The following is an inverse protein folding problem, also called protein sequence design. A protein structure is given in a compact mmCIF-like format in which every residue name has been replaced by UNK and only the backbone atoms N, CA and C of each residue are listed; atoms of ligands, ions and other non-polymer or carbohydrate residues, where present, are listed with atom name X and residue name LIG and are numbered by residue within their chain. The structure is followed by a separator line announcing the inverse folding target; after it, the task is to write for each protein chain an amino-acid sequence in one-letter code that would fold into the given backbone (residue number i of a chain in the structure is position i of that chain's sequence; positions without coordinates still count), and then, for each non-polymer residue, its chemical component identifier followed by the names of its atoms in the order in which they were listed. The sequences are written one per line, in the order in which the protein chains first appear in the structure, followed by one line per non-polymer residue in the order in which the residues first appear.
data_IF_279187035755
#
_entry.id   IF_279187035755
#
_cell.length_a   1.000
_cell.length_b   1.000
_cell.length_c   1.000
_cell.angle_alpha   90.00
_cell.angle_beta   90.00
_cell.angle_gamma   90.00
#
_symmetry.space_group_name_H-M   'P 1'
#
loop_
_entity.id
_entity.type
_entity.pdbx_description
1 polymer ?
#
# COMPACT_ATOMS: atom_id res chain seq x y z
N UNK A 1 -15.58 -14.61 45.02
CA UNK A 1 -16.48 -13.30 43.86
C UNK A 1 -17.41 -13.38 44.66
N UNK A 2 -17.70 -12.65 45.49
CA UNK A 2 -18.97 -12.76 46.41
C UNK A 2 -20.49 -11.94 45.45
N UNK A 3 -21.37 -13.04 45.64
CA UNK A 3 -23.05 -12.73 45.06
C UNK A 3 -23.10 -10.74 45.04
N UNK A 4 -22.82 -9.69 46.41
CA UNK A 4 -22.98 -8.77 46.05
C UNK A 4 -21.92 -8.20 44.89
N UNK A 5 -20.86 -8.60 44.91
CA UNK A 5 -19.93 -8.05 43.28
C UNK A 5 -20.61 -8.52 41.97
N UNK A 6 -21.34 -9.53 41.69
CA UNK A 6 -21.83 -10.02 40.45
C UNK A 6 -23.17 -8.77 40.59
N UNK A 7 -24.07 -8.60 41.55
CA UNK A 7 -24.72 -7.54 41.19
C UNK A 7 -24.53 -6.21 41.35
N UNK A 8 -23.25 -5.67 41.55
CA UNK A 8 -22.89 -4.81 41.67
C UNK A 8 -22.32 -4.82 40.10
N UNK A 9 -21.98 -5.89 38.97
CA UNK A 9 -21.25 -6.20 37.89
C UNK A 9 -22.30 -5.43 37.26
N UNK A 10 -23.65 -6.18 37.51
CA UNK A 10 -24.96 -6.01 36.53
C UNK A 10 -25.41 -4.48 36.98
N UNK A 11 -25.85 -4.36 37.92
CA UNK A 11 -25.86 -2.76 38.19
C UNK A 11 -25.31 -2.08 37.13
N UNK A 12 -24.05 -1.73 37.18
CA UNK A 12 -23.08 -1.36 36.72
C UNK A 12 -23.37 -1.27 35.27
N UNK A 13 -23.81 -2.91 34.29
CA UNK A 13 -23.99 -2.93 33.21
C UNK A 13 -24.69 -2.25 33.03
N UNK A 14 -25.81 -2.47 33.25
CA UNK A 14 -27.23 -1.82 32.99
C UNK A 14 -27.46 0.15 32.73
N UNK A 15 -26.61 0.46 34.29
CA UNK A 15 -26.51 1.68 34.25
C UNK A 15 -26.00 2.35 33.45
N UNK A 16 -25.51 1.61 32.40
CA UNK A 16 -24.49 2.17 31.00
C UNK A 16 -23.08 2.94 31.76
N UNK A 17 -23.16 2.76 32.92
CA UNK A 17 -21.68 3.18 33.55
C UNK A 17 -20.73 1.86 32.50
N UNK A 18 -19.73 2.61 32.28
CA UNK A 18 -18.50 1.75 31.61
C UNK A 18 -18.14 1.12 32.13
N UNK A 19 -18.29 -0.67 31.76
CA UNK A 19 -17.54 -1.55 32.27
C UNK A 19 -16.32 -1.33 32.25
N UNK A 20 -16.08 -1.88 33.50
CA UNK A 20 -14.24 -2.08 33.67
C UNK A 20 -13.32 -2.72 32.69
N UNK A 21 -14.25 -3.76 31.79
CA UNK A 21 -13.84 -4.28 30.40
C UNK A 21 -13.67 -2.98 29.58
N UNK A 22 -14.19 -2.41 29.40
CA UNK A 22 -13.78 -0.63 28.66
C UNK A 22 -12.79 -0.52 28.37
N UNK A 23 -11.92 -0.81 29.78
CA UNK A 23 -10.72 -0.35 29.19
C UNK A 23 -9.53 -1.39 28.51
N UNK A 24 -10.34 -2.28 28.34
CA UNK A 24 -9.59 -3.19 27.56
C UNK A 24 -9.43 -2.71 25.49
N UNK A 25 -10.48 -1.76 25.52
CA UNK A 25 -10.72 -0.77 24.46
C UNK A 25 -8.80 0.37 25.27
N UNK A 26 -8.38 0.52 26.20
CA UNK A 26 -7.89 1.79 26.26
C UNK A 26 -6.44 0.96 26.13
N UNK A 27 -6.26 -0.50 26.57
CA UNK A 27 -4.95 -0.83 26.03
C UNK A 27 -4.72 -1.35 24.86
N UNK A 28 -5.85 -1.47 23.74
CA UNK A 28 -5.34 -1.48 22.78
C UNK A 28 -5.86 -0.32 21.73
N UNK A 29 -5.89 1.24 22.67
CA UNK A 29 -5.09 2.41 21.82
C UNK A 29 -3.92 3.19 22.07
N UNK A 30 -3.11 2.40 22.55
CA UNK A 30 -1.49 2.22 22.97
C UNK A 30 -0.96 1.32 21.27
N UNK A 31 -1.68 0.97 20.88
CA UNK A 31 -1.41 -0.15 19.48
C UNK A 31 -1.24 0.57 18.07
N UNK A 32 -0.13 0.60 17.74
CA UNK A 32 -0.32 1.52 16.72
C UNK A 32 -0.58 1.77 15.28
N UNK A 33 -1.44 0.48 15.57
CA UNK A 33 -2.49 -0.53 14.61
C UNK A 33 -3.99 0.43 15.12
N UNK A 34 -4.14 0.83 15.96
CA UNK A 34 -5.67 1.60 16.38
C UNK A 34 -5.90 2.64 15.86
N UNK A 35 -4.67 4.10 15.58
CA UNK A 35 -4.43 5.31 14.72
C UNK A 35 -5.08 4.76 13.43
N UNK A 36 -4.57 3.70 12.89
CA UNK A 36 -4.94 3.35 11.27
C UNK A 36 -6.59 3.45 11.58
N UNK A 37 -7.25 2.70 12.69
CA UNK A 37 -8.86 2.15 12.39
C UNK A 37 -9.30 3.46 12.46
N UNK A 38 -9.07 4.57 12.93
CA UNK A 38 -10.01 6.00 12.48
C UNK A 38 -10.06 6.51 11.57
N UNK A 39 -9.10 6.47 10.68
CA UNK A 39 -8.55 6.68 8.97
C UNK A 39 -8.75 5.80 8.44
N UNK A 40 -9.62 4.94 8.61
CA UNK A 40 -9.68 3.51 7.50
C UNK A 40 -10.63 4.27 6.21
N UNK A 41 -11.27 4.76 6.87
CA UNK A 41 -12.40 5.05 5.99
C UNK A 41 -11.96 6.65 4.66
N UNK A 42 -10.85 7.20 5.52
CA UNK A 42 -9.80 8.17 4.58
C UNK A 42 -9.05 7.26 3.70
N UNK A 43 -8.43 6.39 4.17
CA UNK A 43 -7.17 5.51 3.94
C UNK A 43 -7.88 4.24 2.60
N UNK A 44 -9.38 4.60 2.72
CA UNK A 44 -9.80 3.43 1.85
C UNK A 44 -10.03 4.26 0.47
N UNK A 45 -10.54 5.64 0.67
CA UNK A 45 -10.68 6.61 -0.60
C UNK A 45 -9.20 6.69 -1.21
N UNK A 46 -8.26 7.45 -0.30
CA UNK A 46 -7.07 7.54 -0.72
C UNK A 46 -6.55 6.52 -1.36
N UNK A 47 -6.73 4.56 -1.14
CA UNK A 47 -6.08 4.09 -1.48
C UNK A 47 -6.89 3.67 -2.96
N UNK A 48 -8.33 3.93 -2.99
CA UNK A 48 -8.95 3.09 -4.15
C UNK A 48 -8.45 4.43 -5.17
N UNK A 49 -7.85 5.74 -4.96
CA UNK A 49 -7.50 6.88 -6.02
C UNK A 49 -5.87 6.22 -6.41
N UNK A 50 -5.33 5.65 -5.56
CA UNK A 50 -3.72 5.52 -5.71
C UNK A 50 -4.03 4.31 -6.68
N UNK A 51 -4.67 2.93 -6.69
CA UNK A 51 -5.05 2.18 -7.34
C UNK A 51 -5.21 2.35 -8.35
N UNK A 52 -6.47 3.74 -8.97
CA UNK A 52 -6.65 3.97 -9.95
C UNK A 52 -5.63 4.61 -11.11
N UNK A 53 -5.07 5.25 -10.15
CA UNK A 53 -4.06 6.35 -10.88
C UNK A 53 -2.73 4.73 -11.05
N UNK A 54 -2.28 4.41 -10.20
CA UNK A 54 -1.53 3.09 -10.65
C UNK A 54 -1.97 2.30 -11.96
N UNK A 55 -3.15 1.57 -11.96
CA UNK A 55 -3.65 2.00 -13.19
C UNK A 55 -3.62 2.05 -14.53
N UNK A 56 -3.95 3.55 -14.50
CA UNK A 56 -3.91 3.99 -15.48
C UNK A 56 -2.56 4.34 -15.99
N UNK A 57 -1.59 4.25 -15.01
CA UNK A 57 -0.15 4.73 -15.52
C UNK A 57 0.16 3.13 -16.09
N UNK A 58 0.33 2.54 -15.39
CA UNK A 58 0.68 0.99 -15.89
C UNK A 58 0.32 0.66 -17.17
N UNK A 59 -1.42 0.68 -17.61
CA UNK A 59 -1.80 0.58 -19.04
C UNK A 59 -0.36 1.55 -20.38
N UNK A 60 0.41 2.08 -19.62
CA UNK A 60 0.65 3.33 -20.57
C UNK A 60 2.07 2.11 -21.08
N UNK A 61 2.47 2.00 -21.95
CA UNK A 61 3.80 1.79 -22.90
C UNK A 61 5.05 2.69 -22.64
N UNK A 62 5.64 2.09 -21.87
CA UNK A 62 7.33 2.72 -21.79
C UNK A 62 8.59 2.10 -22.69
N UNK A 63 9.00 3.17 -22.72
CA UNK A 63 10.14 2.25 -23.42
C UNK A 63 11.77 3.26 -23.60
N UNK A 64 12.60 2.47 -23.91
CA UNK A 64 13.69 3.14 -23.30
C UNK A 64 14.23 3.82 -24.70
N UNK A 65 14.38 4.80 -24.63
CA UNK A 65 14.72 5.72 -26.23
C UNK A 65 16.33 6.62 -26.03
N UNK A 66 16.81 6.51 -27.13
CA UNK A 66 18.04 6.97 -27.42
C UNK A 66 17.59 8.41 -28.34
N UNK A 67 18.15 9.45 -26.94
CA UNK A 67 17.99 11.52 -28.04
C UNK A 67 19.34 11.48 -28.07
N UNK A 68 18.86 12.68 -29.16
CA UNK A 68 20.08 13.44 -29.74
C UNK A 68 20.67 14.31 -29.01
N UNK A 69 21.38 15.14 -29.22
CA UNK A 69 22.15 16.06 -28.48
C UNK A 69 20.95 17.43 -28.57
N UNK A 70 19.91 17.59 -29.45
CA UNK A 70 18.82 18.15 -29.54
C UNK A 70 17.29 17.52 -28.44
N UNK A 71 17.49 16.93 -28.04
CA UNK A 71 17.02 16.12 -27.04
C UNK A 71 15.89 15.47 -28.31
N UNK A 72 15.57 14.98 -29.19
CA UNK A 72 15.02 14.33 -29.99
C UNK A 72 14.83 12.89 -30.04
N UNK A 73 13.87 12.11 -30.36
CA UNK A 73 13.51 10.83 -30.29
C UNK A 73 14.68 10.16 -31.63
N UNK A 74 15.70 9.25 -31.32
CA UNK A 74 16.38 8.67 -32.71
C UNK A 74 15.82 7.49 -32.83
N UNK A 75 15.43 6.66 -31.40
CA UNK A 75 15.18 5.20 -31.61
C UNK A 75 14.97 4.38 -30.56
N UNK A 76 13.90 3.69 -30.51
CA UNK A 76 13.71 2.97 -29.20
C UNK A 76 14.59 1.49 -29.10
N UNK A 77 15.60 1.59 -27.60
CA UNK A 77 16.49 0.24 -27.64
C UNK A 77 15.75 -0.58 -27.10
N UNK A 78 16.49 -1.27 -28.07
CA UNK A 78 16.05 -3.36 -27.74
C UNK A 78 17.10 -3.50 -26.59
N UNK A 79 16.83 -3.13 -25.47
CA UNK A 79 17.78 -3.37 -23.95
C UNK A 79 16.75 -4.76 -23.21
N UNK A 80 17.89 -5.11 -22.64
CA UNK A 80 16.94 -6.25 -21.35
C UNK A 80 15.99 -5.48 -20.64
N UNK A 81 16.45 -3.95 -20.05
CA UNK A 81 15.59 -2.86 -19.41
C UNK A 81 14.07 -2.86 -20.61
N UNK A 82 14.46 -2.47 -21.58
CA UNK A 82 13.21 -2.40 -22.20
C UNK A 82 12.57 -3.73 -22.54
N UNK A 83 12.94 -4.54 -22.55
CA UNK A 83 11.91 -6.17 -22.33
C UNK A 83 11.46 -6.81 -20.81
N UNK A 84 12.36 -5.77 -19.42
CA UNK A 84 11.68 -5.95 -18.67
C UNK A 84 10.45 -4.77 -18.21
N UNK A 85 10.62 -3.48 -18.91
CA UNK A 85 9.77 -2.85 -18.93
C UNK A 85 8.30 -2.96 -19.63
N UNK A 86 8.65 -3.77 -21.01
CA UNK A 86 7.28 -3.68 -21.65
C UNK A 86 6.43 -5.35 -21.69
N UNK A 87 7.07 -6.42 -21.19
CA UNK A 87 7.01 -7.69 -21.45
C UNK A 87 7.00 -8.37 -20.18
N UNK A 88 8.35 -8.43 -19.22
CA UNK A 88 8.53 -9.13 -18.69
C UNK A 88 9.63 -8.46 -17.34
N UNK A 89 9.33 -8.38 -15.98
CA UNK A 89 10.20 -7.70 -14.72
C UNK A 89 11.09 -8.41 -14.74
N UNK A 90 10.60 -9.50 -13.87
CA UNK A 90 10.70 -10.75 -13.30
C UNK A 90 10.06 -12.31 -13.14
N UNK A 91 11.12 -13.18 -12.86
CA UNK A 91 10.33 -14.22 -13.25
C UNK A 91 8.53 -15.05 -13.46
N UNK A 92 7.76 -13.95 -12.03
CA UNK A 92 6.94 -14.05 -11.22
C UNK A 92 6.14 -12.47 -11.66
N UNK A 93 6.42 -11.71 -12.61
CA UNK A 93 6.21 -10.32 -12.82
C UNK A 93 5.86 -9.64 -13.99
N UNK A 94 5.69 -9.56 -14.93
CA UNK A 94 4.57 -8.64 -16.17
C UNK A 94 5.60 -7.17 -15.64
N UNK A 95 6.07 -6.60 -16.77
CA UNK A 95 6.46 -5.27 -16.70
C UNK A 95 5.26 -4.39 -16.24
N UNK A 96 4.69 -4.46 -17.19
CA UNK A 96 2.82 -4.04 -16.38
C UNK A 96 2.30 -3.95 -15.08
N UNK A 97 2.86 -5.39 -14.02
CA UNK A 97 2.88 -5.52 -12.84
C UNK A 97 3.68 -4.44 -12.18
N UNK A 98 4.85 -5.13 -12.38
CA UNK A 98 6.07 -4.24 -11.87
C UNK A 98 5.76 -2.09 -12.18
N UNK A 99 5.47 -1.89 -13.20
CA UNK A 99 4.75 -0.21 -13.42
C UNK A 99 3.63 -0.16 -12.34
N UNK A 100 2.73 -0.82 -12.04
CA UNK A 100 1.55 -0.74 -11.15
C UNK A 100 2.16 -0.58 -10.02
N UNK A 101 2.81 -1.68 -9.65
CA UNK A 101 3.52 -1.76 -8.02
C UNK A 101 4.27 -0.35 -7.76
N UNK A 102 5.40 -0.07 -8.58
CA UNK A 102 5.90 1.03 -8.28
C UNK A 102 5.17 2.72 -8.21
N UNK A 103 4.63 2.60 -9.15
CA UNK A 103 3.64 3.62 -9.00
C UNK A 103 2.53 4.11 -7.58
N UNK A 104 2.17 2.33 -7.55
CA UNK A 104 1.37 2.46 -6.40
C UNK A 104 2.14 2.69 -4.65
N UNK A 105 3.23 2.15 -5.15
CA UNK A 105 4.17 2.44 -3.80
C UNK A 105 4.40 3.76 -3.54
N UNK A 106 5.27 4.57 -4.35
CA UNK A 106 5.65 5.74 -5.16
C UNK A 106 4.34 7.11 -4.70
N UNK A 107 3.04 6.92 -4.55
CA UNK A 107 1.79 7.61 -4.15
C UNK A 107 1.79 6.91 -2.39
N UNK A 108 1.93 6.05 -2.55
CA UNK A 108 2.07 5.31 -0.62
C UNK A 108 3.08 6.34 0.23
N UNK A 109 4.18 6.12 -0.30
CA UNK A 109 5.91 5.77 0.13
C UNK A 109 6.34 7.05 0.06
N UNK A 110 5.81 8.40 -1.26
CA UNK A 110 6.56 9.33 -1.87
C UNK A 110 7.50 9.24 -2.02
N UNK A 111 8.14 8.08 -2.41
CA UNK A 111 9.37 7.62 -3.12
C UNK A 111 9.68 6.13 -3.59
N UNK A 112 10.20 5.36 -4.54
CA UNK A 112 10.40 4.09 -4.50
C UNK A 112 11.57 4.03 -5.52
N UNK A 113 12.52 2.99 -4.85
CA UNK A 113 13.90 2.89 -5.63
C UNK A 113 13.98 1.25 -6.32
N UNK A 114 14.17 0.85 -7.51
CA UNK A 114 13.85 -0.09 -8.31
C UNK A 114 15.56 -0.52 -8.50
N UNK A 115 15.55 -1.68 -8.30
CA UNK A 115 17.04 -2.11 -8.43
C UNK A 115 17.45 -3.32 -8.86
N UNK A 116 18.01 -3.14 -9.95
CA UNK A 116 17.92 -4.38 -10.99
C UNK A 116 19.09 -5.62 -10.23
N UNK A 117 18.51 -6.81 -10.15
CA UNK A 117 19.42 -7.63 -9.55
C UNK A 117 19.54 -8.73 -10.74
N UNK A 118 20.82 -9.41 -10.88
CA UNK A 118 20.90 -10.33 -11.92
C UNK A 118 21.33 -11.98 -11.05
N UNK A 119 20.37 -12.09 -11.66
CA UNK A 119 19.79 -13.79 -10.82
C UNK A 119 20.56 -14.83 -11.75
N UNK A 120 21.51 -15.50 -11.84
CA UNK A 120 22.11 -16.99 -12.69
C UNK A 120 21.46 -18.02 -12.02
N UNK A 121 20.36 -17.91 -13.19
CA UNK A 121 19.72 -19.26 -13.30
C UNK A 121 20.62 -20.78 -13.20
#
# INVERSE_FOLDING_TARGET
MGMIDNIKHAFNTIAGNKDPTGNYHQGSSQRPDRYRSYNYRDKTIVSSICTRFALDVSTRVFNQVQLDSEERLVKVLKTPLNNCLTFRANKDQSGQELLYDAVYSMLEEGCIGILPIETTL
#
